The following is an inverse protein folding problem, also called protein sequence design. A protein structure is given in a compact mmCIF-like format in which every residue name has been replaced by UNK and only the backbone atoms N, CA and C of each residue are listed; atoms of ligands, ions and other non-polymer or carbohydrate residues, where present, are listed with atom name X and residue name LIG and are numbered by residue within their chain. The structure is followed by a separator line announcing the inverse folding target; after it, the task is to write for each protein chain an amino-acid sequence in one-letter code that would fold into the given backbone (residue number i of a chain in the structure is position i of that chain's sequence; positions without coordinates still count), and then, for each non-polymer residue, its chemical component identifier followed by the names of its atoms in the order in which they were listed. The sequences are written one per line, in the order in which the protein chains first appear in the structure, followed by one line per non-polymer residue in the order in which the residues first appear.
data_IF_384624080104
#
_entry.id   IF_384624080104
#
_cell.length_a   1.000
_cell.length_b   1.000
_cell.length_c   1.000
_cell.angle_alpha   90.00
_cell.angle_beta   90.00
_cell.angle_gamma   90.00
#
_symmetry.space_group_name_H-M   'P 1'
#
loop_
_entity.id
_entity.type
_entity.pdbx_description
1 polymer ?
#
# COMPACT_ATOMS: atom_id res chain seq x y z
N UNK A 1 7.19 -14.40 -16.21
CA UNK A 1 8.22 -14.39 -14.81
C UNK A 1 6.84 -13.15 -13.77
N UNK A 2 6.54 -13.46 -12.72
CA UNK A 2 6.01 -12.20 -11.82
C UNK A 2 7.07 -11.01 -11.18
N UNK A 3 6.54 -9.80 -11.69
CA UNK A 3 7.53 -9.02 -10.97
C UNK A 3 7.21 -8.41 -10.06
N UNK A 4 7.92 -8.29 -8.38
CA UNK A 4 7.37 -7.81 -7.45
C UNK A 4 8.40 -6.56 -7.31
N UNK A 5 7.43 -5.26 -7.20
CA UNK A 5 7.76 -4.10 -6.91
C UNK A 5 7.55 -3.72 -5.19
N UNK A 6 8.29 -2.95 -5.02
CA UNK A 6 8.69 -2.28 -3.16
C UNK A 6 8.56 -1.24 -3.49
N UNK A 7 7.80 -0.34 -2.95
CA UNK A 7 7.98 1.19 -2.29
C UNK A 7 8.01 1.04 -1.24
N UNK A 8 9.09 1.48 -0.52
CA UNK A 8 9.76 2.05 0.71
C UNK A 8 10.26 3.94 1.16
N UNK A 9 10.20 3.55 2.16
CA UNK A 9 10.44 5.14 2.93
C UNK A 9 9.73 5.30 4.37
N UNK A 10 9.45 6.55 4.97
CA UNK A 10 8.85 7.15 6.02
C UNK A 10 7.62 6.95 6.14
N UNK A 11 6.62 7.13 6.96
CA UNK A 11 5.98 7.27 7.31
C UNK A 11 4.96 9.10 7.00
N UNK A 12 4.38 8.91 6.47
CA UNK A 12 4.47 10.42 5.26
C UNK A 12 5.11 10.86 4.30
N UNK A 13 5.81 9.71 3.71
CA UNK A 13 7.16 10.13 2.74
C UNK A 13 6.05 9.99 1.28
N UNK A 14 4.52 9.70 1.43
CA UNK A 14 4.20 9.95 0.53
C UNK A 14 3.83 8.56 -0.59
N UNK A 15 4.56 7.78 0.01
CA UNK A 15 4.43 5.94 -0.68
C UNK A 15 3.30 5.88 -1.61
N UNK A 16 2.25 6.17 -0.74
CA UNK A 16 0.59 5.43 -1.04
C UNK A 16 0.29 5.98 -2.19
N UNK A 17 0.63 7.37 -1.97
CA UNK A 17 0.09 8.75 -3.26
C UNK A 17 1.03 8.27 -4.57
N UNK A 18 1.81 7.68 -4.30
CA UNK A 18 2.82 7.62 -5.30
C UNK A 18 2.52 6.34 -6.19
N UNK A 19 2.70 5.34 -5.44
CA UNK A 19 2.02 4.01 -5.75
C UNK A 19 0.90 4.37 -6.94
N UNK A 20 -0.31 4.95 -6.50
CA UNK A 20 -1.46 5.07 -7.69
C UNK A 20 -1.16 5.78 -8.64
N UNK A 21 -0.36 6.22 -9.15
CA UNK A 21 0.36 6.74 -9.96
C UNK A 21 1.39 5.29 -10.67
N UNK A 22 2.55 5.58 -10.33
CA UNK A 22 3.73 4.76 -10.35
C UNK A 22 3.30 3.20 -10.79
N UNK A 23 2.37 2.85 -10.47
CA UNK A 23 2.31 1.43 -10.58
C UNK A 23 1.20 1.30 -11.87
N UNK A 24 0.07 1.84 -11.78
CA UNK A 24 -0.75 1.64 -13.36
C UNK A 24 -0.40 2.10 -14.20
N UNK A 25 0.32 3.59 -14.04
CA UNK A 25 0.69 4.22 -15.20
C UNK A 25 2.06 4.05 -15.78
N UNK A 26 3.40 3.41 -14.79
CA UNK A 26 4.64 3.79 -15.33
C UNK A 26 5.16 2.38 -15.53
N UNK A 27 4.36 0.92 -14.37
CA UNK A 27 4.95 -0.12 -13.89
C UNK A 27 3.99 -1.44 -14.73
N UNK A 28 2.53 -0.91 -15.34
CA UNK A 28 1.64 -1.49 -15.58
C UNK A 28 1.23 -2.56 -15.35
N UNK A 29 1.13 -2.28 -13.47
CA UNK A 29 1.15 -2.93 -12.27
C UNK A 29 -0.49 -2.45 -11.81
N UNK A 30 -1.48 -3.30 -11.64
CA UNK A 30 -2.70 -3.01 -11.52
C UNK A 30 -3.12 -3.44 -9.95
N UNK A 31 -2.26 -4.27 -9.47
CA UNK A 31 -2.54 -5.21 -8.22
C UNK A 31 -1.75 -4.19 -7.31
N UNK A 32 -2.30 -3.72 -6.52
CA UNK A 32 -1.51 -3.43 -4.97
C UNK A 32 -2.07 -3.58 -3.88
N UNK A 33 -1.08 -3.77 -3.15
CA UNK A 33 -1.04 -4.71 -1.81
C UNK A 33 -0.48 -3.81 -0.50
N UNK A 34 -1.47 -3.49 0.09
CA UNK A 34 -0.45 -2.52 1.06
C UNK A 34 -1.97 -2.49 2.53
N UNK A 35 -0.90 -2.42 3.43
CA UNK A 35 -1.23 -3.04 5.09
C UNK A 35 -2.60 -1.99 5.61
N UNK A 36 -2.02 -0.68 5.47
CA UNK A 36 -2.82 -0.03 5.81
C UNK A 36 -4.27 -0.09 4.88
N UNK A 37 -4.59 -0.04 4.05
CA UNK A 37 -6.03 -0.74 3.45
C UNK A 37 -6.39 -1.46 3.87
N UNK A 38 -5.88 -2.61 3.43
CA UNK A 38 -5.89 -4.08 4.27
C UNK A 38 -6.53 -3.69 6.24
N UNK A 39 -5.99 -2.79 6.88
CA UNK A 39 -6.39 -2.90 7.96
C UNK A 39 -7.72 -2.08 8.10
N UNK A 40 -7.68 -0.94 7.19
CA UNK A 40 -9.20 -0.31 6.97
C UNK A 40 -10.16 -1.00 6.68
N UNK A 41 -9.92 -1.82 6.19
CA UNK A 41 -10.85 -2.77 4.86
C UNK A 41 -11.56 -3.94 6.04
N UNK A 42 -10.51 -4.06 7.38
CA UNK A 42 -11.08 -5.34 8.19
C UNK A 42 -11.88 -4.67 9.39
N UNK A 43 -11.62 -3.10 9.60
CA UNK A 43 -11.94 -2.72 10.60
C UNK A 43 -12.15 -0.98 10.11
N UNK A 44 -12.78 -1.17 9.78
CA UNK A 44 -13.00 0.98 9.12
C UNK A 44 -13.13 2.02 10.33
N UNK A 45 -13.78 1.25 11.68
CA UNK A 45 -13.86 2.55 12.70
C UNK A 45 -12.70 2.54 13.43
N UNK A 46 -11.67 1.13 13.55
CA UNK A 46 -10.58 1.45 13.99
C UNK A 46 -9.71 0.21 13.50
N UNK A 47 -8.59 0.90 12.20
CA UNK A 47 -7.73 -0.06 11.83
C UNK A 47 -6.89 -0.09 12.70
N UNK A 48 -6.24 0.54 13.67
CA UNK A 48 -5.22 0.16 14.18
C UNK A 48 -5.16 -0.73 15.08
N UNK A 49 -6.19 -1.40 15.50
CA UNK A 49 -6.18 -2.30 16.28
C UNK A 49 -6.12 -3.57 15.34
N UNK A 50 -6.29 -3.57 13.91
CA UNK A 50 -5.70 -5.13 13.74
C UNK A 50 -4.74 -4.57 12.28
N UNK A 51 -3.94 -3.35 12.54
CA UNK A 51 -2.83 -2.99 12.07
C UNK A 51 -1.71 -4.11 12.43
N UNK A 52 -1.33 -4.73 11.40
CA UNK A 52 0.73 -5.22 11.81
C UNK A 52 1.44 -4.40 12.24
N UNK A 53 1.71 -4.87 13.91
CA UNK A 53 2.86 -4.00 14.24
C UNK A 53 3.78 -4.32 13.16
N UNK A 54 4.57 -3.14 12.92
CA UNK A 54 5.98 -2.89 12.32
C UNK A 54 7.34 -3.12 13.01
#
# INVERSE_FOLDING_TARGET
MPNIYIISGCNGAGKTTASYTVLPEILDCKEFVNADNIAAGISPFNPDKVALAA
#
